data_IF_941263911632
#
_entry.id   IF_941263911632
#
_cell.length_a   1.000
_cell.length_b   1.000
_cell.length_c   1.000
_cell.angle_alpha   90.00
_cell.angle_beta   90.00
_cell.angle_gamma   90.00
#
_symmetry.space_group_name_H-M   'P 1'
#
loop_
_entity.id
_entity.type
_entity.pdbx_description
1 polymer ?
#
# COMPACT_ATOMS: atom_id res chain seq x y z
N UNK A 1 -5.64 8.83 22.91
CA UNK A 1 -4.92 7.38 22.80
C UNK A 1 -3.58 7.59 22.35
N UNK A 2 -2.34 6.32 22.83
CA UNK A 2 -1.12 6.78 22.26
C UNK A 2 -0.81 5.66 21.42
N UNK A 3 -0.87 5.68 19.95
CA UNK A 3 -0.64 5.13 19.15
C UNK A 3 0.75 5.16 18.41
N UNK A 4 1.11 3.68 18.57
CA UNK A 4 2.58 3.69 17.02
C UNK A 4 2.15 3.33 15.80
N UNK A 5 3.06 4.02 14.76
CA UNK A 5 2.56 3.88 13.42
C UNK A 5 4.74 3.48 12.80
N UNK A 6 4.48 2.24 12.05
CA UNK A 6 5.53 1.80 11.81
C UNK A 6 5.21 2.12 10.80
N UNK A 7 6.33 2.38 9.54
CA UNK A 7 6.05 2.69 8.45
C UNK A 7 5.93 4.54 8.09
N UNK A 8 5.98 4.93 9.68
CA UNK A 8 5.03 5.85 9.49
C UNK A 8 5.65 7.57 8.66
N UNK A 9 7.01 7.34 8.43
CA UNK A 9 7.42 8.58 7.60
C UNK A 9 6.97 8.15 5.89
N UNK A 10 6.69 6.95 5.72
CA UNK A 10 6.29 6.83 4.23
C UNK A 10 5.16 6.99 4.02
N UNK A 11 4.96 7.42 2.57
CA UNK A 11 3.04 7.51 2.11
C UNK A 11 2.13 7.71 3.04
N UNK A 12 1.56 6.40 3.13
CA UNK A 12 0.44 5.84 4.09
C UNK A 12 0.84 6.39 5.35
N UNK A 13 1.96 6.13 5.95
CA UNK A 13 2.10 6.46 7.49
C UNK A 13 2.10 7.65 7.46
N UNK A 14 3.07 8.64 6.87
CA UNK A 14 2.54 9.97 7.13
C UNK A 14 0.74 10.68 6.72
N UNK A 15 0.22 9.82 5.82
CA UNK A 15 -1.04 10.51 6.15
C UNK A 15 -2.34 9.90 7.29
N UNK A 16 -1.63 9.07 7.80
CA UNK A 16 -2.08 7.91 9.19
C UNK A 16 -1.84 8.85 10.39
N UNK A 17 -0.29 9.17 10.49
CA UNK A 17 0.22 9.93 11.27
C UNK A 17 -0.86 11.37 11.58
N UNK A 18 -0.63 12.21 10.20
CA UNK A 18 -1.70 12.87 10.44
C UNK A 18 -3.08 12.71 11.16
N UNK A 19 -3.81 12.20 10.01
CA UNK A 19 -5.01 12.13 10.61
C UNK A 19 -5.32 11.60 12.33
N UNK A 20 -4.51 10.55 12.54
CA UNK A 20 -4.14 10.51 14.21
C UNK A 20 -4.21 11.38 15.34
N UNK A 21 -3.29 12.04 15.02
CA UNK A 21 -2.97 13.61 15.35
C UNK A 21 -3.96 14.92 15.32
N UNK A 22 -4.66 14.58 14.25
CA UNK A 22 -5.89 15.52 14.43
C UNK A 22 -6.85 15.24 14.64
N UNK A 23 -7.11 14.04 15.02
CA UNK A 23 -8.18 12.86 16.01
C UNK A 23 -7.54 13.22 17.52
N UNK A 24 -6.68 13.76 17.90
CA UNK A 24 -6.15 14.16 19.73
C UNK A 24 -5.65 13.17 19.93
N UNK A 25 -4.86 12.22 19.02
CA UNK A 25 -4.29 11.14 19.56
C UNK A 25 -2.42 11.42 19.82
N UNK A 26 -1.99 11.09 20.87
CA UNK A 26 -0.35 10.31 20.99
C UNK A 26 0.07 10.15 20.13
N UNK A 27 0.80 10.67 18.85
CA UNK A 27 1.45 9.44 17.73
C UNK A 27 3.12 9.31 17.76
N UNK A 28 3.54 8.18 17.77
CA UNK A 28 4.83 7.64 17.61
C UNK A 28 4.54 7.03 16.23
N UNK A 29 5.69 7.72 15.63
CA UNK A 29 5.74 7.11 14.16
C UNK A 29 7.60 6.42 14.25
N UNK A 30 7.52 5.82 13.55
CA UNK A 30 8.79 4.79 13.44
C UNK A 30 8.67 4.31 11.95
N UNK A 31 10.03 4.61 11.51
CA UNK A 31 10.25 4.28 10.45
C UNK A 31 11.80 3.52 10.17
N UNK A 32 12.87 2.83 9.19
CA UNK A 32 13.86 2.46 9.21
C UNK A 32 14.60 3.95 8.48
N UNK A 33 14.22 4.98 7.95
CA UNK A 33 15.04 6.45 6.73
C UNK A 33 13.91 7.00 7.26
N UNK A 34 14.75 8.46 7.10
CA UNK A 34 13.28 9.95 7.29
C UNK A 34 13.04 9.61 5.52
N UNK A 35 11.94 9.85 5.33
CA UNK A 35 10.87 10.23 4.26
C UNK A 35 10.92 11.33 3.78
N UNK A 36 10.01 11.62 2.53
CA UNK A 36 9.88 12.98 2.17
C UNK A 36 9.21 13.56 3.13
N UNK A 37 9.52 14.73 4.03
CA UNK A 37 8.79 15.92 4.69
C UNK A 37 8.53 15.01 5.85
N UNK A 38 9.31 14.28 6.74
CA UNK A 38 9.74 13.68 8.01
C UNK A 38 9.23 14.93 9.09
N UNK A 39 10.47 16.08 8.81
CA UNK A 39 10.41 17.56 9.19
C UNK A 39 8.54 18.12 9.32
N UNK A 40 7.58 17.60 8.49
CA UNK A 40 6.16 17.79 9.17
C UNK A 40 5.87 17.06 10.07
N UNK A 41 5.89 15.71 10.16
CA UNK A 41 5.45 14.78 11.13
C UNK A 41 5.98 15.22 12.58
N UNK A 42 7.18 16.07 12.94
CA UNK A 42 7.81 16.55 13.93
C UNK A 42 7.19 17.75 14.45
N UNK A 43 6.99 18.38 12.91
CA UNK A 43 6.10 19.89 13.55
C UNK A 43 4.61 19.74 13.54
N UNK A 44 4.02 18.64 13.17
CA UNK A 44 3.18 18.51 13.61
C UNK A 44 2.25 17.82 15.23
N UNK A 45 4.30 17.43 15.86
CA UNK A 45 3.41 17.00 17.13
C UNK A 45 3.70 15.15 17.10
N UNK A 46 4.26 14.55 16.07
CA UNK A 46 4.66 13.26 16.57
C UNK A 46 5.74 12.89 16.96
N UNK A 47 5.92 12.19 17.52
CA UNK A 47 7.25 11.94 18.17
C UNK A 47 8.11 10.76 17.01
N UNK A 48 9.16 11.09 16.78
CA UNK A 48 9.77 10.47 15.11
C UNK A 48 11.02 9.53 15.99
N UNK A 49 11.27 8.17 15.94
CA UNK A 49 11.47 7.20 16.09
C UNK A 49 12.42 6.62 14.56
N UNK A 50 13.77 7.07 14.25
CA UNK A 50 14.32 6.03 12.70
C UNK A 50 15.22 4.88 13.54
N UNK A 51 14.39 3.87 13.27
CA UNK A 51 14.98 2.38 13.74
C UNK A 51 14.03 1.14 12.34
N UNK A 52 15.00 0.40 12.43
CA UNK A 52 13.90 -0.58 11.85
C UNK A 52 13.42 -1.67 12.68
N UNK A 53 12.44 -2.37 11.88
CA UNK A 53 11.39 -2.73 12.92
C UNK A 53 11.80 -4.64 13.55
N UNK A 54 13.30 -4.39 12.90
CA UNK A 54 13.88 -5.50 13.42
C UNK A 54 14.77 -5.23 14.84
N UNK A 55 15.17 -3.80 14.96
CA UNK A 55 15.41 -3.35 15.80
C UNK A 55 14.67 -3.55 17.24
N UNK A 56 15.14 -4.49 17.80
CA UNK A 56 14.21 -4.77 19.16
C UNK A 56 14.20 -3.92 20.01
N UNK A 57 14.73 -3.21 20.69
CA UNK A 57 15.66 -1.97 21.72
C UNK A 57 15.02 -0.93 20.97
N UNK A 58 14.80 -0.32 20.05
CA UNK A 58 14.04 0.21 19.44
C UNK A 58 12.71 0.30 19.12
N UNK A 59 12.18 -0.70 18.80
CA UNK A 59 10.97 -0.98 18.75
C UNK A 59 10.61 -0.78 20.53
N UNK A 60 11.41 -1.74 21.60
CA UNK A 60 10.47 -1.73 22.86
C UNK A 60 10.66 -0.22 23.55
N UNK A 61 11.66 0.73 23.01
CA UNK A 61 11.38 2.06 23.25
C UNK A 61 10.16 2.59 22.80
N UNK A 62 9.99 2.58 21.37
CA UNK A 62 8.96 3.51 20.58
C UNK A 62 7.75 2.69 21.18
N UNK A 63 7.63 1.60 22.16
CA UNK A 63 5.94 0.69 21.93
C UNK A 63 5.54 1.30 23.61
N UNK A 64 6.58 2.00 24.38
CA UNK A 64 6.01 1.77 25.80
C UNK A 64 5.47 2.93 25.95
N UNK A 65 4.08 2.49 26.50
CA UNK A 65 2.57 2.96 27.12
C UNK A 65 1.74 3.26 25.51
N UNK A 66 2.54 2.71 24.70
CA UNK A 66 1.42 2.23 23.36
C UNK A 66 0.04 1.23 23.84
N UNK A 67 -1.39 2.03 23.23
CA UNK A 67 -2.31 1.29 23.21
C UNK A 67 -2.35 0.43 22.11
N UNK A 68 -2.49 0.82 20.78
CA UNK A 68 -2.68 0.75 19.54
C UNK A 68 -1.42 0.65 18.89
N UNK A 69 -1.39 -0.14 17.67
CA UNK A 69 -0.08 -0.03 16.96
C UNK A 69 -0.78 -0.59 15.52
N UNK A 70 -0.08 0.42 14.63
CA UNK A 70 -0.55 0.67 13.23
C UNK A 70 0.64 -0.23 12.54
N UNK A 71 0.61 -1.34 11.75
CA UNK A 71 1.83 -1.84 11.57
C UNK A 71 1.62 -1.58 10.00
N UNK A 72 2.63 -0.69 9.09
CA UNK A 72 2.76 -0.56 8.03
C UNK A 72 3.88 -0.42 7.14
N UNK A 73 4.86 -1.00 8.40
CA UNK A 73 6.19 -0.76 7.62
C UNK A 73 6.41 -2.54 6.77
N UNK A 74 7.66 -2.32 5.75
CA UNK A 74 7.57 -3.19 4.98
C UNK A 74 8.40 -3.18 3.99
N UNK A 75 8.97 -3.57 4.07
CA UNK A 75 10.51 -3.74 2.53
C UNK A 75 9.53 -4.03 1.32
N UNK A 76 9.59 -3.04 0.38
CA UNK A 76 8.39 -2.74 -0.94
C UNK A 76 9.17 -2.27 -1.73
N UNK A 77 9.54 -3.12 -3.27
CA UNK A 77 10.31 -2.48 -4.32
C UNK A 77 11.69 -2.10 -4.22
N UNK A 78 12.19 -3.26 -3.22
CA UNK A 78 13.75 -2.89 -2.98
C UNK A 78 14.38 -3.68 -4.33
N UNK A 79 15.10 -3.34 -4.96
CA UNK A 79 15.41 -3.82 -6.21
C UNK A 79 16.96 -4.83 -6.12
N UNK A 80 17.64 -4.14 -5.53
CA UNK A 80 18.91 -4.64 -5.04
C UNK A 80 19.35 -5.70 -4.15
N UNK A 81 17.98 -5.98 -3.61
CA UNK A 81 17.94 -6.91 -2.02
C UNK A 81 17.66 -8.41 -2.02
N UNK A 82 18.46 -9.26 -1.60
CA UNK A 82 18.07 -10.77 -1.80
C UNK A 82 16.72 -10.76 -1.00
N UNK A 83 15.92 -11.82 -1.54
CA UNK A 83 14.56 -12.24 -0.23
C UNK A 83 14.86 -12.49 0.40
N UNK A 84 15.43 -13.12 1.21
CA UNK A 84 15.88 -12.87 2.69
C UNK A 84 15.16 -11.91 3.18
N UNK A 85 15.94 -10.50 2.64
CA UNK A 85 15.27 -9.37 3.30
C UNK A 85 14.51 -9.10 3.41
N UNK A 86 13.16 -9.48 2.29
CA UNK A 86 12.24 -9.14 2.32
C UNK A 86 11.40 -9.62 3.19
N UNK A 87 11.99 -11.25 3.72
CA UNK A 87 11.68 -11.96 4.78
C UNK A 87 12.15 -11.78 6.35
N UNK A 88 12.95 -10.99 6.28
CA UNK A 88 13.38 -10.55 7.64
C UNK A 88 13.03 -9.53 8.09
N UNK A 89 12.33 -8.39 7.35
CA UNK A 89 11.09 -7.38 7.72
C UNK A 89 10.13 -7.43 7.16
N UNK A 90 9.47 -8.33 6.84
CA UNK A 90 8.01 -8.11 6.61
C UNK A 90 7.65 -9.04 7.56
N UNK A 91 8.20 -10.32 7.59
CA UNK A 91 7.54 -11.26 8.51
C UNK A 91 8.14 -11.24 9.93
N UNK A 92 9.75 -11.46 10.29
CA UNK A 92 10.51 -11.57 10.99
C UNK A 92 10.03 -9.75 12.00
N UNK A 93 10.70 -8.47 11.08
CA UNK A 93 10.03 -7.59 11.74
C UNK A 93 8.47 -7.46 11.80
N UNK A 94 7.43 -7.84 11.53
CA UNK A 94 6.25 -8.14 12.30
C UNK A 94 5.76 -9.12 13.79
N UNK A 95 6.61 -10.36 13.27
CA UNK A 95 7.18 -11.02 14.58
C UNK A 95 7.29 -10.17 15.44
N UNK A 96 8.70 -9.53 15.54
CA UNK A 96 8.85 -8.78 16.79
C UNK A 96 8.07 -7.90 17.24
N UNK A 97 7.67 -6.54 16.35
CA UNK A 97 6.89 -5.84 17.04
C UNK A 97 5.72 -6.54 16.99
N UNK A 98 5.15 -7.68 16.85
CA UNK A 98 3.32 -8.23 17.65
C UNK A 98 3.95 -8.42 18.60
N UNK A 99 5.01 -9.62 18.95
CA UNK A 99 6.02 -10.00 20.92
C UNK A 99 6.20 -8.85 21.35
N UNK A 100 6.58 -7.46 20.94
CA UNK A 100 7.10 -6.70 21.50
C UNK A 100 5.50 -5.85 22.27
N UNK A 101 4.65 -5.68 21.31
CA UNK A 101 2.97 -5.16 21.34
C UNK A 101 2.36 -6.07 22.43
N UNK A 102 2.42 -7.19 22.41
CA UNK A 102 1.48 -8.43 23.26
C UNK A 102 2.64 -7.85 24.99
N UNK A 103 3.91 -8.12 24.81
CA UNK A 103 4.85 -7.72 26.44
C UNK A 103 4.43 -6.18 26.42
N UNK A 104 4.18 -5.53 25.91
CA UNK A 104 3.93 -3.88 26.28
C UNK A 104 2.69 -3.88 26.76
N UNK A 105 1.53 -4.51 26.51
CA UNK A 105 0.25 -4.52 26.94
C UNK A 105 -0.92 -3.75 25.93
N UNK A 106 -0.34 -3.73 24.51
CA UNK A 106 -0.75 -3.22 23.51
C UNK A 106 -2.66 -4.04 23.25
N UNK A 107 -3.50 -3.41 23.44
CA UNK A 107 -4.76 -4.00 22.76
C UNK A 107 -5.16 -3.92 21.66
N UNK A 108 -4.61 -3.32 20.94
CA UNK A 108 -5.06 -3.45 19.21
C UNK A 108 -3.81 -3.08 18.48
N UNK A 109 -4.05 -4.20 17.53
CA UNK A 109 -3.21 -4.80 16.34
C UNK A 109 -3.57 -4.61 14.80
N UNK A 110 -3.35 -3.53 14.03
CA UNK A 110 -3.31 -3.27 13.03
C UNK A 110 -2.48 -3.49 11.46
N UNK A 111 -2.64 -4.45 11.18
CA UNK A 111 -2.11 -4.78 10.10
C UNK A 111 -1.98 -4.60 8.80
N UNK A 112 -1.59 -4.01 8.17
CA UNK A 112 -1.32 -3.33 6.68
C UNK A 112 -0.69 -4.40 5.72
N UNK A 113 -1.77 -5.32 4.90
CA UNK A 113 -1.32 -6.43 3.91
C UNK A 113 -1.35 -5.51 2.99
N UNK A 114 -1.68 -6.12 1.63
CA UNK A 114 -2.11 -5.75 0.51
C UNK A 114 -3.39 -6.72 -0.43
N UNK A 115 -3.82 -6.14 -1.08
CA UNK A 115 -4.41 -7.17 -2.07
C UNK A 115 -3.60 -7.63 -3.08
N UNK A 116 -3.03 -7.68 -3.18
CA UNK A 116 -1.60 -8.39 -4.13
C UNK A 116 -1.90 -9.75 -3.81
N UNK A 117 -1.68 -10.05 -2.22
CA UNK A 117 -1.84 -11.48 -2.18
C UNK A 117 -2.51 -12.38 -2.98
N UNK A 118 -3.90 -11.93 -3.50
CA UNK A 118 -4.45 -12.71 -4.44
C UNK A 118 -3.73 -12.91 -5.78
N UNK A 119 -2.89 -11.95 -6.26
CA UNK A 119 -2.81 -11.99 -7.69
C UNK A 119 -3.39 -12.02 -8.71
N UNK A 120 -3.45 -12.14 -9.80
CA UNK A 120 -4.31 -12.22 -10.59
C UNK A 120 -5.79 -12.77 -10.40
N UNK A 121 -6.82 -12.02 -10.12
CA UNK A 121 -7.88 -12.25 -10.19
C UNK A 121 -9.05 -13.07 -11.37
N UNK A 122 -8.98 -14.32 -10.93
CA UNK A 122 -9.71 -15.19 -12.42
C UNK A 122 -11.40 -14.52 -12.80
N UNK A 123 -11.78 -14.22 -11.55
CA UNK A 123 -13.49 -13.65 -11.53
C UNK A 123 -13.50 -12.79 -11.05
N UNK A 124 -13.16 -11.35 -11.48
CA UNK A 124 -13.45 -10.44 -10.83
C UNK A 124 -14.50 -9.85 -10.62
N UNK A 125 -15.30 -9.29 -9.57
CA UNK A 125 -14.13 -8.70 -8.06
C UNK A 125 -14.07 -10.09 -7.31
N UNK A 126 -13.08 -10.06 -7.01
CA UNK A 126 -12.48 -10.96 -5.34
C UNK A 126 -13.33 -10.05 -4.28
N UNK A 127 -13.66 -11.27 -3.42
CA UNK A 127 -13.69 -11.27 -1.92
C UNK A 127 -12.46 -11.56 -1.27
N UNK A 128 -12.77 -11.38 0.40
CA UNK A 128 -11.55 -11.58 1.21
C UNK A 128 -11.32 -13.56 1.32
N UNK A 129 -12.50 -14.15 0.57
CA UNK A 129 -12.24 -15.61 0.44
C UNK A 129 -11.58 -16.43 -0.79
N UNK A 130 -11.38 -15.73 -1.80
CA UNK A 130 -10.71 -15.88 -3.22
C UNK A 130 -9.57 -16.44 -2.94
N UNK A 131 -8.80 -17.05 -3.76
CA UNK A 131 -7.90 -17.81 -3.80
C UNK A 131 -6.93 -16.97 -3.94
N UNK A 132 -5.45 -17.07 -2.81
CA UNK A 132 -4.34 -16.56 -2.54
C UNK A 132 -3.32 -17.12 -3.40
N UNK A 133 -2.24 -16.42 -4.49
CA UNK A 133 -1.43 -16.69 -5.18
C UNK A 133 -0.81 -15.64 -5.61
N UNK A 134 -0.06 -14.90 -4.71
CA UNK A 134 0.99 -13.91 -4.52
C UNK A 134 1.77 -14.23 -5.95
N UNK A 135 1.52 -12.87 -6.53
CA UNK A 135 2.68 -13.07 -8.12
C UNK A 135 4.05 -12.36 -7.79
N UNK A 136 4.44 -12.17 -6.62
CA UNK A 136 6.05 -11.50 -6.62
C UNK A 136 6.09 -11.84 -4.88
N UNK A 137 7.48 -12.22 -4.88
CA UNK A 137 7.75 -11.99 -3.00
C UNK A 137 7.71 -11.06 -2.35
N UNK A 138 6.97 -9.92 -2.38
CA UNK A 138 6.45 -9.05 -1.56
C UNK A 138 5.49 -9.32 -1.20
N UNK A 139 4.55 -9.70 -2.15
CA UNK A 139 3.37 -10.39 -2.17
C UNK A 139 2.99 -11.72 -0.97
N UNK A 140 4.04 -12.07 -1.21
CA UNK A 140 4.24 -13.49 -0.60
C UNK A 140 4.91 -13.12 0.87
N UNK A 141 5.91 -12.56 1.17
CA UNK A 141 5.85 -12.23 2.59
C UNK A 141 4.84 -11.52 3.42
N UNK A 142 4.19 -10.36 2.70
CA UNK A 142 2.90 -9.79 3.49
C UNK A 142 2.07 -10.62 3.40
N UNK A 143 1.40 -12.19 3.03
CA UNK A 143 0.54 -13.06 2.88
C UNK A 143 1.20 -13.82 4.18
N UNK A 144 2.46 -14.37 4.38
CA UNK A 144 2.74 -15.05 5.33
C UNK A 144 2.92 -14.58 6.53
N UNK A 145 2.82 -13.21 6.58
CA UNK A 145 2.48 -12.67 8.12
C UNK A 145 1.26 -12.39 8.67
N UNK A 146 0.55 -12.48 7.74
CA UNK A 146 -1.03 -12.59 8.19
C UNK A 146 -1.77 -13.77 8.56
N UNK A 147 -1.17 -15.11 9.13
CA UNK A 147 -1.52 -16.69 9.67
C UNK A 147 -0.89 -15.94 10.73
N UNK A 148 0.44 -15.26 10.94
CA UNK A 148 1.11 -15.01 12.28
C UNK A 148 0.58 -14.34 13.21
N UNK A 149 -0.01 -12.40 12.56
CA UNK A 149 -0.73 -11.63 13.48
C UNK A 149 -2.27 -11.90 13.70
N UNK A 150 -2.85 -13.55 12.92
CA UNK A 150 -3.96 -14.04 13.49
C UNK A 150 -3.84 -15.05 14.81
N UNK A 151 -2.29 -15.69 14.68
CA UNK A 151 -2.07 -16.17 16.21
C UNK A 151 -1.80 -15.42 17.31
N UNK A 152 -1.85 -14.20 17.54
CA UNK A 152 -1.90 -12.99 18.24
C UNK A 152 -3.37 -12.91 18.78
N UNK A 153 -4.09 -13.09 18.06
CA UNK A 153 -5.59 -12.63 18.06
C UNK A 153 -6.17 -12.74 20.00
N UNK A 154 -6.16 -12.62 20.84
CA UNK A 154 -6.57 -12.82 21.87
C UNK A 154 -7.76 -12.02 22.46
N UNK A 155 -8.60 -12.08 23.47
CA UNK A 155 -9.17 -11.03 24.59
C UNK A 155 -8.26 -9.80 25.01
N UNK A 156 -6.93 -10.04 25.19
CA UNK A 156 -6.12 -9.06 25.32
C UNK A 156 -5.71 -8.20 24.43
N UNK A 157 -5.58 -8.89 23.13
CA UNK A 157 -5.32 -7.74 21.93
C UNK A 157 -5.99 -8.54 20.80
N UNK A 158 -6.44 -7.44 20.23
CA UNK A 158 -7.65 -7.72 19.26
C UNK A 158 -6.86 -7.32 17.71
N UNK A 159 -6.83 -7.89 16.78
CA UNK A 159 -6.19 -8.32 15.54
C UNK A 159 -6.98 -7.60 14.49
N UNK A 160 -6.58 -6.69 13.50
CA UNK A 160 -7.21 -6.54 12.21
C UNK A 160 -5.82 -6.71 10.90
N UNK A 161 -6.76 -6.84 9.98
CA UNK A 161 -5.87 -7.09 8.67
C UNK A 161 -6.62 -6.11 7.82
N UNK A 162 -6.21 -5.17 7.41
CA UNK A 162 -5.96 -4.51 6.12
C UNK A 162 -5.58 -5.20 4.85
N UNK A 163 -6.29 -5.30 3.62
CA UNK A 163 -4.91 -5.53 2.46
C UNK A 163 -5.93 -4.57 1.69
N UNK A 164 -5.15 -3.21 1.48
CA UNK A 164 -5.42 -2.13 0.47
C UNK A 164 -5.48 -2.61 -0.64
N UNK A 165 -5.56 -1.95 -1.82
CA UNK A 165 -5.76 -1.96 -3.85
C UNK A 165 -4.34 -1.17 -3.35
N UNK A 166 -4.44 -0.47 -5.00
CA UNK A 166 -3.45 0.14 -5.38
C UNK A 166 -3.41 1.56 -4.78
N UNK A 167 -2.99 2.24 -4.12
CA UNK A 167 -2.86 3.16 -3.29
C UNK A 167 -2.42 4.56 -4.04
N UNK A 168 -2.94 5.41 -3.91
CA UNK A 168 -2.84 6.64 -4.72
C UNK A 168 -3.40 7.93 -4.39
N UNK A 169 -2.39 9.00 -4.62
CA UNK A 169 -2.96 10.42 -4.02
C UNK A 169 -1.62 11.45 -4.05
N UNK A 170 -2.08 12.55 -3.28
CA UNK A 170 -1.33 13.40 -3.14
C UNK A 170 -0.27 13.12 -2.21
N UNK A 171 1.33 13.06 -2.17
CA UNK A 171 2.16 12.51 -1.53
C UNK A 171 2.48 11.09 -2.36
N UNK A 172 2.30 10.55 -3.31
CA UNK A 172 2.60 9.27 -4.13
C UNK A 172 3.60 9.92 -4.94
N UNK A 173 5.35 9.74 -4.97
CA UNK A 173 6.06 10.81 -5.96
C UNK A 173 5.91 9.52 -7.17
N UNK A 174 5.46 8.04 -6.99
CA UNK A 174 6.32 6.95 -7.73
C UNK A 174 5.15 6.27 -8.44
N UNK A 175 3.88 5.87 -7.98
CA UNK A 175 3.23 4.61 -8.93
C UNK A 175 2.52 5.23 -9.16
N UNK A 176 1.69 6.19 -9.00
CA UNK A 176 1.02 6.80 -9.65
C UNK A 176 1.11 7.61 -11.20
N UNK A 177 2.41 8.38 -10.66
CA UNK A 177 3.78 9.36 -10.96
C UNK A 177 3.59 9.11 -12.18
N UNK A 178 4.06 7.31 -12.96
CA UNK A 178 4.15 7.21 -13.89
C UNK A 178 3.25 7.25 -15.07
N UNK A 179 1.85 6.92 -15.05
CA UNK A 179 0.82 6.77 -15.30
C UNK A 179 0.88 8.73 -16.05
N UNK A 180 0.61 9.13 -15.03
CA UNK A 180 0.34 10.99 -15.30
C UNK A 180 1.99 11.62 -16.14
N UNK A 181 2.73 11.69 -15.68
CA UNK A 181 4.29 12.01 -16.75
C UNK A 181 4.06 11.02 -18.51
N UNK A 182 3.12 9.60 -18.49
CA UNK A 182 3.53 9.56 -19.93
C UNK A 182 1.51 10.11 -20.44
N UNK A 183 0.68 10.45 -19.98
CA UNK A 183 -0.42 11.38 -20.02
C UNK A 183 0.24 12.84 -20.38
N UNK A 184 0.95 12.92 -19.44
CA UNK A 184 1.79 14.65 -19.83
C UNK A 184 2.61 14.68 -21.18
N UNK A 185 2.90 13.46 -21.55
CA UNK A 185 3.87 13.65 -22.50
C UNK A 185 2.44 12.95 -24.50
N UNK A 186 1.13 13.10 -24.13
CA UNK A 186 0.34 12.87 -24.75
C UNK A 186 -0.05 11.60 -25.52
N UNK A 187 0.45 10.67 -24.48
CA UNK A 187 0.95 9.06 -25.77
C UNK A 187 1.03 8.34 -24.31
N UNK A 188 0.24 7.68 -24.28
CA UNK A 188 0.55 6.05 -23.03
C UNK A 188 0.29 5.07 -24.30
N UNK A 189 1.10 4.07 -24.24
CA UNK A 189 0.95 2.77 -25.35
C UNK A 189 0.18 1.62 -24.16
N UNK A 190 -0.86 0.79 -24.55
CA UNK A 190 -1.84 0.20 -23.68
C UNK A 190 -0.93 -1.37 -24.80
N UNK A 191 -0.33 -1.85 -23.96
CA UNK A 191 0.01 -3.48 -24.35
C UNK A 191 -0.67 -4.63 -24.19
N UNK A 192 -1.17 -5.12 -25.20
CA UNK A 192 -2.65 -6.28 -24.96
C UNK A 192 -4.19 -5.32 -25.14
N UNK A 193 -5.28 -5.73 -24.49
CA UNK A 193 -6.10 -5.34 -24.72
C UNK A 193 -6.76 -4.21 -24.20
N UNK A 194 -6.05 -3.04 -23.10
CA UNK A 194 -6.44 -2.45 -21.99
C UNK A 194 -7.88 -2.80 -21.46
N UNK A 195 -8.64 -4.22 -21.07
CA UNK A 195 -9.49 -4.37 -20.64
C UNK A 195 -9.23 -5.02 -19.07
N UNK A 196 -7.89 -5.23 -18.54
CA UNK A 196 -7.81 -5.77 -17.43
C UNK A 196 -8.01 -4.74 -16.53
N UNK A 197 -8.65 -5.15 -15.35
CA UNK A 197 -9.10 -4.41 -14.36
C UNK A 197 -8.08 -3.80 -13.10
N UNK A 198 -8.15 -2.95 -12.93
CA UNK A 198 -7.29 -2.34 -11.89
C UNK A 198 -8.51 -1.32 -11.02
N UNK A 199 -7.90 -1.82 -9.48
CA UNK A 199 -8.67 -1.14 -8.07
C UNK A 199 -8.47 0.07 -7.66
N UNK A 200 -7.86 1.02 -8.22
CA UNK A 200 -7.34 2.10 -7.35
C UNK A 200 -7.91 2.53 -5.88
N UNK A 201 -7.39 2.97 -4.87
CA UNK A 201 -7.67 3.48 -3.44
C UNK A 201 -6.97 4.25 -3.21
N UNK A 202 -7.50 6.05 -2.95
CA UNK A 202 -7.29 6.65 -2.66
C UNK A 202 -6.71 6.86 -1.54
N UNK A 203 -5.88 7.71 -1.01
CA UNK A 203 -5.03 7.58 0.21
C UNK A 203 -5.77 8.06 1.26
N UNK A 204 -6.96 9.20 1.32
CA UNK A 204 -7.79 9.68 2.37
C UNK A 204 -8.43 8.39 2.10
N UNK A 205 -9.33 7.90 1.85
CA UNK A 205 -10.21 6.77 1.55
C UNK A 205 -9.44 5.62 2.87
N UNK A 206 -7.97 5.40 2.46
CA UNK A 206 -7.45 4.41 3.21
C UNK A 206 -6.89 4.90 4.38
N UNK A 207 -7.02 5.73 4.95
CA UNK A 207 -6.25 6.83 6.03
C UNK A 207 -8.01 6.67 7.21
N UNK A 208 -9.20 6.62 6.44
CA UNK A 208 -10.35 6.96 6.86
C UNK A 208 -10.69 5.03 7.32
N UNK A 209 -10.31 4.23 6.51
CA UNK A 209 -10.61 2.70 6.96
C UNK A 209 -9.47 2.48 8.33
N UNK A 210 -8.51 2.91 7.80
CA UNK A 210 -6.86 2.73 9.08
C UNK A 210 -7.27 3.21 10.86
N UNK A 211 -7.82 4.55 10.15
CA UNK A 211 -8.44 5.35 11.58
C UNK A 211 -9.81 4.56 12.03
N UNK A 212 -10.71 4.42 11.25
CA UNK A 212 -11.94 3.66 11.92
C UNK A 212 -11.59 2.16 12.47
N UNK A 213 -10.56 1.24 12.28
CA UNK A 213 -10.03 0.14 12.72
C UNK A 213 -9.12 0.29 14.15
N UNK A 214 -9.45 1.65 14.13
CA UNK A 214 -8.62 2.25 15.61
C UNK A 214 -9.39 1.73 17.15
N UNK A 215 -10.60 2.04 16.91
CA UNK A 215 -11.63 1.61 17.77
C UNK A 215 -12.25 0.39 18.23
N UNK A 216 -12.15 0.35 19.33
CA UNK A 216 -12.46 -0.81 19.98
C UNK A 216 -13.58 -1.53 19.53
N UNK A 217 -14.05 -3.15 19.26
CA UNK A 217 -14.95 -3.71 18.30
C UNK A 217 -15.29 -3.92 17.19
N UNK A 218 -14.14 -2.90 16.38
CA UNK A 218 -14.50 -2.50 15.20
C UNK A 218 -13.20 -3.70 14.47
N UNK A 219 -14.17 -4.23 13.80
CA UNK A 219 -13.57 -4.99 13.14
C UNK A 219 -12.30 -6.37 13.46
N UNK A 220 -12.77 -6.51 15.04
CA UNK A 220 -12.09 -7.71 15.72
C UNK A 220 -11.46 -8.90 15.19
N UNK A 221 -10.06 -9.50 14.93
CA UNK A 221 -10.01 -10.81 13.99
C UNK A 221 -10.48 -10.93 12.96
N UNK A 222 -10.75 -9.85 12.14
CA UNK A 222 -11.06 -9.80 10.81
C UNK A 222 -10.12 -9.62 9.47
N UNK A 223 -10.68 -9.67 8.43
CA UNK A 223 -9.43 -9.35 7.26
C UNK A 223 -10.10 -8.84 6.02
N UNK A 224 -9.74 -7.72 5.86
CA UNK A 224 -10.84 -6.60 5.19
C UNK A 224 -10.03 -6.40 4.02
N UNK A 225 -10.61 -6.18 2.61
CA UNK A 225 -10.45 -6.17 1.14
C UNK A 225 -11.15 -4.35 1.54
N UNK A 226 -9.51 -3.43 1.32
CA UNK A 226 -9.76 -2.09 1.09
C UNK A 226 -9.70 -1.28 -0.49
N UNK A 227 -10.53 -0.75 -1.04
CA UNK A 227 -10.86 -0.07 -2.59
C UNK A 227 -11.42 1.20 -2.43
N UNK A 228 -11.59 2.06 -3.42
CA UNK A 228 -12.18 2.26 -3.68
C UNK A 228 -13.66 2.14 -4.26
N UNK A 229 -14.67 2.56 -4.37
CA UNK A 229 -15.93 2.29 -5.14
C UNK A 229 -15.94 1.07 -6.14
N UNK A 230 -15.41 2.11 -7.02
CA UNK A 230 -15.41 1.58 -8.51
C UNK A 230 -13.84 1.02 -8.65
N UNK A 231 -13.63 -0.27 -9.61
CA UNK A 231 -12.76 -0.18 -9.88
C UNK A 231 -12.77 0.01 -11.82
N UNK A 232 -11.54 -0.20 -12.54
CA UNK A 232 -11.51 0.66 -13.94
C UNK A 232 -10.90 -0.08 -14.74
N UNK A 233 -11.18 -0.37 -16.27
CA UNK A 233 -9.89 -0.77 -17.03
C UNK A 233 -8.75 -0.05 -16.85
N UNK A 234 -7.73 -0.46 -17.58
CA UNK A 234 -5.93 0.19 -17.53
C UNK A 234 -6.51 1.17 -18.73
N UNK A 235 -7.17 1.22 -19.62
CA UNK A 235 -7.66 2.04 -21.37
C UNK A 235 -8.56 3.37 -20.13
N UNK A 236 -9.23 2.77 -19.18
CA UNK A 236 -10.32 3.77 -18.63
C UNK A 236 -9.68 4.67 -17.85
N UNK A 237 -9.07 4.20 -17.12
CA UNK A 237 -7.92 4.50 -15.95
C UNK A 237 -7.28 5.78 -16.74
N UNK A 238 -6.63 5.73 -17.28
CA UNK A 238 -5.52 6.55 -18.72
C UNK A 238 -6.36 7.57 -18.89
N UNK A 239 -7.53 7.23 -19.35
CA UNK A 239 -8.33 8.21 -20.06
C UNK A 239 -8.75 9.20 -19.31
N UNK A 240 -9.02 8.78 -17.37
CA UNK A 240 -9.50 9.72 -16.65
C UNK A 240 -8.50 10.50 -15.99
N UNK A 241 -6.99 10.03 -16.14
CA UNK A 241 -6.00 10.56 -15.63
C UNK A 241 -5.57 11.45 -17.21
N UNK A 242 -5.70 11.29 -17.85
CA UNK A 242 -6.15 12.82 -18.64
C UNK A 242 -6.99 14.07 -18.76
N UNK A 243 -8.32 13.35 -18.30
CA UNK A 243 -9.21 14.65 -18.19
C UNK A 243 -9.00 14.92 -16.36
N UNK A 244 -8.19 14.52 -15.78
CA UNK A 244 -7.78 15.04 -15.04
C UNK A 244 -6.72 16.31 -14.88
N UNK A 245 -6.02 16.19 -15.72
CA UNK A 245 -5.00 16.90 -16.27
C UNK A 245 -5.50 17.95 -17.16
N UNK A 246 -6.74 17.61 -17.97
CA UNK A 246 -7.40 18.60 -18.28
C UNK A 246 -5.98 18.58 -20.14
N UNK A 247 -5.77 17.32 -20.26
CA UNK A 247 -5.17 17.13 -21.73
C UNK A 247 -6.06 15.92 -22.47
N UNK A 248 -5.29 15.71 -23.62
CA UNK A 248 -6.12 14.66 -24.73
C UNK A 248 -4.42 13.84 -24.40
N UNK A 249 -5.26 12.41 -24.60
CA UNK A 249 -3.59 11.33 -24.66
C UNK A 249 -4.18 10.32 -25.79
N UNK A 250 -3.05 10.14 -26.96
CA UNK A 250 -3.27 8.28 -27.36
C UNK A 250 -2.64 7.59 -26.97
N UNK A 251 -3.98 6.59 -27.18
CA UNK A 251 -3.53 4.85 -26.51
C UNK A 251 -3.43 4.26 -27.20
N UNK A 252 -2.19 3.86 -28.42
CA UNK A 252 -2.28 3.19 -29.42
C UNK A 252 -1.96 1.97 -28.48
N UNK A 253 -2.67 0.69 -29.58
CA UNK A 253 -2.62 -0.57 -29.04
C UNK A 253 -1.39 -1.51 -29.57
N UNK A 254 -0.51 -1.47 -28.88
CA UNK A 254 0.21 -2.98 -29.10
C UNK A 254 0.30 -3.89 -28.52
N UNK A 255 1.08 -5.26 -29.91
CA UNK A 255 1.07 -6.73 -29.01
C UNK A 255 1.78 -6.74 -27.61
N UNK A 256 1.16 -7.64 -27.09
CA UNK A 256 1.77 -7.30 -25.29
C UNK A 256 3.09 -8.85 -25.94
N UNK A 257 3.05 -9.47 -26.49
CA UNK A 257 4.37 -10.50 -26.53
C UNK A 257 5.93 -9.96 -26.74
N UNK A 258 5.84 -8.89 -27.81
CA UNK A 258 7.17 -8.16 -27.36
C UNK A 258 7.92 -7.12 -25.99
N UNK A 259 6.61 -6.76 -25.49
CA UNK A 259 6.90 -6.10 -24.10
C UNK A 259 7.02 -7.48 -23.19
N UNK A 260 6.70 -8.33 -22.80
CA UNK A 260 6.87 -9.70 -22.41
C UNK A 260 8.32 -10.64 -22.56
N UNK A 261 8.83 -10.62 -23.18
CA UNK A 261 9.67 -10.90 -24.29
C UNK A 261 11.25 -10.18 -23.85
N UNK A 262 10.88 -8.80 -24.08
CA UNK A 262 12.21 -7.69 -24.02
C UNK A 262 12.30 -7.85 -22.02
N UNK A 263 11.12 -7.58 -21.18
CA UNK A 263 11.30 -8.18 -19.97
C UNK A 263 11.67 -9.57 -19.05
N UNK A 264 11.44 -10.24 -20.14
CA UNK A 264 12.84 -11.36 -19.65
C UNK A 264 13.58 -11.66 -20.23
N UNK A 265 14.74 -11.20 -21.37
CA UNK A 265 15.82 -10.66 -21.61
C UNK A 265 16.24 -10.15 -20.91
N UNK A 266 15.89 -8.57 -20.76
CA UNK A 266 16.58 -7.49 -19.75
C UNK A 266 16.51 -7.89 -18.38
N UNK A 267 16.24 -8.25 -17.75
CA UNK A 267 16.08 -9.33 -16.68
C UNK A 267 16.98 -10.06 -16.41
N UNK A 268 17.24 -11.16 -17.27
CA UNK A 268 18.56 -11.98 -17.39
C UNK A 268 19.49 -11.06 -17.76
N UNK A 269 19.99 -10.29 -18.51
CA UNK A 269 20.72 -9.65 -18.79
C UNK A 269 21.38 -8.47 -17.52
N UNK A 270 20.56 -8.07 -16.80
CA UNK A 270 21.15 -7.02 -16.05
C UNK A 270 20.89 -7.55 -14.98
N UNK A 271 20.71 -8.74 -14.45
CA UNK A 271 20.64 -9.69 -12.93
C UNK A 271 22.25 -9.86 -12.42
N UNK A 272 22.96 -10.41 -13.78
CA UNK A 272 24.53 -10.52 -13.42
C UNK A 272 25.35 -9.32 -13.03
N UNK A 273 24.97 -8.35 -14.01
CA UNK A 273 25.47 -7.14 -13.98
C UNK A 273 24.97 -6.21 -13.13
N UNK A 274 24.23 -6.14 -12.13
CA UNK A 274 23.69 -6.08 -10.96
C UNK A 274 23.01 -4.42 -10.98
N UNK A 275 22.59 -4.35 -12.32
CA UNK A 275 21.66 -3.52 -12.72
C UNK A 275 20.02 -3.57 -12.89
N UNK A 276 19.57 -2.43 -12.66
CA UNK A 276 17.99 -2.10 -12.80
C UNK A 276 17.67 -2.49 -13.83
N UNK A 277 16.65 -3.43 -14.42
CA UNK A 277 16.36 -3.79 -16.00
C UNK A 277 15.40 -2.79 -15.75
N UNK A 278 15.12 -1.94 -16.84
CA UNK A 278 14.43 -0.79 -17.67
C UNK A 278 12.63 -1.26 -17.26
N UNK A 279 13.07 -2.55 -17.74
CA UNK A 279 11.65 -3.24 -17.77
C UNK A 279 12.03 -4.80 -17.15
N UNK A 280 10.89 -5.05 -16.65
CA UNK A 280 10.79 -6.30 -15.73
C UNK A 280 9.68 -7.11 -15.78
N UNK A 281 9.50 -8.54 -15.91
CA UNK A 281 8.03 -9.02 -15.77
C UNK A 281 7.36 -8.70 -15.05
N UNK A 282 7.58 -8.07 -13.86
CA UNK A 282 6.76 -7.87 -12.38
C UNK A 282 5.79 -6.29 -13.30
N UNK A 283 6.33 -5.37 -14.02
CA UNK A 283 6.02 -4.08 -14.75
C UNK A 283 5.01 -4.78 -15.81
N UNK A 284 5.45 -5.44 -16.54
CA UNK A 284 4.85 -6.46 -17.98
C UNK A 284 3.05 -6.66 -17.28
N UNK A 285 3.48 -7.66 -16.00
CA UNK A 285 2.38 -8.10 -15.65
C UNK A 285 0.99 -7.19 -15.65
N UNK A 286 1.21 -6.10 -15.03
CA UNK A 286 0.41 -5.16 -14.86
C UNK A 286 -0.67 -4.94 -15.75
N UNK A 287 -0.13 -5.26 -17.16
CA UNK A 287 -0.97 -4.83 -18.59
C UNK A 287 -1.70 -6.49 -18.67
N UNK A 288 -2.03 -7.63 -17.70
CA UNK A 288 -2.30 -8.79 -17.57
C UNK A 288 -3.01 -9.16 -16.44
N UNK A 289 -3.38 -8.56 -15.72
CA UNK A 289 -3.34 -9.29 -14.29
C UNK A 289 -5.24 -8.05 -14.16
N UNK A 290 -5.89 -8.88 -14.02
CA UNK A 290 -7.39 -8.41 -13.60
C UNK A 290 -6.92 -8.05 -11.65
N UNK A 291 -7.51 -7.06 -11.46
CA UNK A 291 -6.98 -6.84 -9.80
C UNK A 291 -8.32 -5.81 -9.68
N UNK A 292 -9.30 -6.39 -9.09
CA UNK A 292 -10.55 -5.74 -9.22
C UNK A 292 -11.15 -6.42 -7.78
N UNK A 293 -11.75 -6.06 -6.70
CA UNK A 293 -12.10 -6.43 -5.37
C UNK A 293 -13.21 -6.11 -5.06
N UNK A 294 -14.10 -7.06 -4.11
CA UNK A 294 -15.47 -6.75 -3.49
C UNK A 294 -14.91 -6.27 -2.07
N UNK A 295 -15.80 -4.95 -1.73
CA UNK A 295 -15.95 -4.80 -0.38
C UNK A 295 -16.46 -4.46 0.50
N UNK A 296 -17.89 -5.21 0.16
CA UNK A 296 -18.70 -5.26 0.72
C UNK A 296 -18.70 -5.65 2.36
N UNK A 297 -18.04 -6.44 2.66
CA UNK A 297 -17.21 -6.95 4.30
C UNK A 297 -16.83 -5.79 4.83
N UNK A 298 -16.08 -4.96 4.24
CA UNK A 298 -15.62 -3.66 5.15
C UNK A 298 -16.44 -2.41 5.05
N UNK A 299 -17.53 -2.88 4.23
CA UNK A 299 -18.68 -1.68 4.10
C UNK A 299 -19.81 -2.07 5.56
N UNK A 300 -19.83 -3.67 5.79
CA UNK A 300 -20.71 -3.85 6.45
C UNK A 300 -20.50 -3.90 8.21
N UNK A 301 -18.99 -4.33 7.93
CA UNK A 301 -18.31 -4.97 9.45
C UNK A 301 -17.65 -3.62 9.51
N UNK A 302 -16.80 -2.79 9.10
CA UNK A 302 -15.89 -1.87 9.95
C UNK A 302 -16.49 -0.51 9.43
N UNK A 303 -18.00 -0.22 8.72
CA UNK A 303 -18.17 0.98 8.19
C UNK A 303 -17.71 1.58 7.17
N UNK A 304 -16.70 1.06 6.38
CA UNK A 304 -15.78 1.42 5.39
C UNK A 304 -16.48 1.63 4.19
N UNK A 305 -16.74 3.11 4.19
CA UNK A 305 -17.50 3.84 2.52
C UNK A 305 -16.57 5.19 2.26
N UNK A 306 -15.45 4.38 0.91
CA UNK A 306 -14.90 5.64 0.50
C UNK A 306 -15.67 6.95 0.08
N UNK A 307 -14.98 7.93 0.48
CA UNK A 307 -15.65 9.06 0.14
C UNK A 307 -15.29 10.22 -0.53
N UNK A 308 -14.06 9.81 -1.26
CA UNK A 308 -13.79 10.04 -2.26
C UNK A 308 -13.46 9.31 -3.61
N UNK A 309 -14.18 10.16 -4.63
CA UNK A 309 -14.30 9.31 -5.95
C UNK A 309 -13.41 9.20 -6.69
N UNK A 310 -12.72 8.34 -7.64
CA UNK A 310 -12.06 8.47 -8.64
C UNK A 310 -11.71 9.98 -9.32
N UNK A 311 -12.50 9.92 -9.73
CA UNK A 311 -12.22 11.29 -10.77
C UNK A 311 -11.75 12.78 -9.53
N UNK A 312 -12.13 12.59 -8.69
CA UNK A 312 -11.87 13.68 -7.44
C UNK A 312 -10.00 13.40 -7.34
N UNK A 313 -10.28 12.35 -6.64
CA UNK A 313 -8.78 11.25 -6.40
C UNK A 313 -7.91 12.31 -7.38
N UNK A 314 -8.31 11.48 -8.38
CA UNK A 314 -7.44 12.53 -9.88
C UNK A 314 -6.96 13.29 -9.93
N UNK A 315 -7.82 14.74 -9.90
CA UNK A 315 -7.52 15.95 -9.56
C UNK A 315 -6.93 16.10 -8.78
N UNK A 316 -6.95 15.82 -7.94
CA UNK A 316 -6.40 16.06 -6.18
C UNK A 316 -4.76 15.45 -6.49
N UNK A 317 -4.57 14.48 -7.19
CA UNK A 317 -3.53 13.77 -7.49
C UNK A 317 -2.48 14.82 -8.12
N UNK A 318 -3.17 15.28 -9.54
CA UNK A 318 -3.11 15.95 -10.69
C UNK A 318 -2.27 17.42 -10.04
N UNK A 319 -2.79 17.85 -9.24
CA UNK A 319 -2.91 19.69 -8.90
C UNK A 319 -1.52 19.12 -8.37
N UNK A 320 -1.78 18.47 -6.97
CA UNK A 320 -0.12 17.94 -6.43
C UNK A 320 1.04 17.84 -7.24
N UNK A 321 0.99 16.85 -8.36
CA UNK A 321 2.15 16.84 -9.33
C UNK A 321 2.73 17.90 -9.49
N UNK A 322 1.60 18.85 -10.07
CA UNK A 322 1.83 20.47 -10.89
C UNK A 322 2.97 21.22 -9.55
N UNK A 323 2.17 21.09 -8.28
CA UNK A 323 2.68 22.57 -7.30
C UNK A 323 3.83 21.36 -7.04
N UNK A 324 4.15 20.50 -6.95
CA UNK A 324 5.83 19.81 -6.32
C UNK A 324 6.93 19.59 -7.61
N UNK A 325 6.35 19.47 -8.92
CA UNK A 325 7.31 19.66 -10.15
C UNK A 325 7.60 18.23 -10.50
N UNK A 326 6.52 17.49 -10.37
CA UNK A 326 6.80 16.00 -10.54
C UNK A 326 6.03 16.02 -12.02
N UNK A 327 5.92 16.97 -13.03
CA UNK A 327 4.70 17.06 -13.95
C UNK A 327 5.86 17.81 -15.16
#
# INVERSE_FOLDING_TARGET
MRILVTGGTGFTGKALVRRLLNDGHDVVALDYKEGIKTEELRRWGAAVVIASVTDTDAVRSAIDGVEVVHHLAAAFRELDVPNTYYQEINVGGTRNVLELARAAGVRRFVYCSTCGVHGNVANPPADEDAPITPADYYQQTKYEAEPLVKSFESEAMKTVILRPAAIYGPGDPERFGMIFRRVAKGSFPIFGSGQVFYHPLYIDNLVDALAAVTNDGVGDGGTYLIADEEYVTIENLVTRVAKAMDREVKTPHLPFWPLWLAGHIFEKVCQPLRITPPIFPRRVDWYRQNRAFDISRAQKEIGFHPAVGLDEGLRATARWYQQEDYL
#
